data_IF_114561284593
#
_entry.id   IF_114561284593
#
_cell.length_a   1.000
_cell.length_b   1.000
_cell.length_c   1.000
_cell.angle_alpha   90.00
_cell.angle_beta   90.00
_cell.angle_gamma   90.00
#
_symmetry.space_group_name_H-M   'P 1'
#
loop_
_entity.id
_entity.type
_entity.pdbx_description
1 polymer ?
#
# COMPACT_ATOMS: atom_id res chain seq x y z
N UNK A 1 14.44 7.76 14.46
CA UNK A 1 12.33 8.43 14.45
C UNK A 1 11.79 7.44 13.63
N UNK A 2 10.59 7.45 13.94
CA UNK A 2 9.54 6.49 12.78
C UNK A 2 9.18 7.72 11.82
N UNK A 3 8.71 7.65 10.61
CA UNK A 3 8.28 8.17 9.64
C UNK A 3 7.00 8.51 10.14
N UNK A 4 6.74 9.54 10.10
CA UNK A 4 5.02 9.90 10.85
C UNK A 4 4.10 9.51 10.02
N UNK A 5 4.15 9.69 8.93
CA UNK A 5 3.08 8.61 7.74
C UNK A 5 3.04 7.18 8.25
N UNK A 6 4.70 6.95 8.73
CA UNK A 6 4.07 5.18 8.60
C UNK A 6 3.06 5.01 10.14
N UNK A 7 3.64 5.75 11.25
CA UNK A 7 2.98 6.11 12.42
C UNK A 7 1.63 6.41 12.22
N UNK A 8 1.09 7.34 11.31
CA UNK A 8 -0.36 7.58 11.38
C UNK A 8 -1.42 6.03 10.59
N UNK A 9 -0.41 5.63 9.74
CA UNK A 9 -0.86 4.56 8.80
C UNK A 9 -0.76 3.54 10.12
N UNK A 10 0.09 3.12 10.97
CA UNK A 10 -0.03 2.18 11.67
C UNK A 10 -1.37 2.03 12.55
N UNK A 11 -1.43 3.31 13.38
CA UNK A 11 -2.56 3.80 13.85
C UNK A 11 -4.12 3.57 13.18
N UNK A 12 -4.14 3.61 11.91
CA UNK A 12 -5.69 3.38 11.26
C UNK A 12 -5.46 2.18 11.23
N UNK A 13 -4.39 0.59 10.78
CA UNK A 13 -4.63 -0.20 10.96
C UNK A 13 -4.72 -1.02 12.09
N UNK A 14 -4.54 -0.24 13.32
CA UNK A 14 -4.99 -0.73 14.49
C UNK A 14 -6.49 -0.55 14.51
N UNK A 15 -6.91 0.42 14.33
CA UNK A 15 -8.50 0.92 14.54
C UNK A 15 -9.02 -0.29 13.37
N UNK A 16 -8.87 -0.74 11.86
CA UNK A 16 -9.60 -1.24 11.29
C UNK A 16 -8.98 -2.66 11.98
N UNK A 17 -8.32 -2.83 12.42
CA UNK A 17 -8.29 -4.68 13.31
C UNK A 17 -8.96 -5.12 14.19
N UNK A 18 -9.28 -3.71 15.24
CA UNK A 18 -10.19 -3.71 16.12
C UNK A 18 -11.75 -5.00 15.50
N UNK A 19 -12.16 -4.34 14.30
CA UNK A 19 -13.36 -4.92 13.80
C UNK A 19 -12.84 -5.91 12.92
N UNK A 20 -12.23 -6.75 12.58
CA UNK A 20 -11.97 -7.69 11.94
C UNK A 20 -12.76 -8.93 13.18
N UNK A 21 -12.94 -9.63 12.70
CA UNK A 21 -13.25 -11.46 13.23
C UNK A 21 -12.20 -11.43 13.95
N UNK A 22 -12.54 -12.05 15.60
CA UNK A 22 -11.56 -12.96 16.16
C UNK A 22 -10.78 -13.72 15.26
N UNK A 23 -11.46 -14.49 14.36
CA UNK A 23 -10.66 -15.46 13.85
C UNK A 23 -9.99 -15.55 12.64
N UNK A 24 -9.75 -14.07 12.14
CA UNK A 24 -8.89 -13.76 10.94
C UNK A 24 -7.52 -12.80 11.71
N UNK A 25 -8.06 -11.85 13.05
CA UNK A 25 -7.33 -11.61 14.05
C UNK A 25 -6.13 -12.14 14.71
N UNK A 26 -6.77 -13.58 14.92
CA UNK A 26 -5.46 -14.46 15.22
C UNK A 26 -4.57 -15.14 14.27
N UNK A 27 -5.25 -14.85 13.41
CA UNK A 27 -4.51 -15.90 12.02
C UNK A 27 -2.54 -14.62 11.90
N UNK A 28 -3.18 -13.67 12.42
CA UNK A 28 -2.06 -12.67 12.01
C UNK A 28 -0.88 -12.62 13.45
N UNK A 29 0.79 -13.08 13.15
CA UNK A 29 1.75 -12.46 14.03
C UNK A 29 1.81 -11.44 15.21
N UNK A 30 1.72 -12.33 16.45
CA UNK A 30 1.21 -11.13 17.81
C UNK A 30 2.44 -10.12 17.23
N UNK A 31 3.87 -10.46 16.58
CA UNK A 31 4.77 -9.90 16.66
C UNK A 31 4.63 -8.31 15.48
N UNK A 32 4.00 -8.98 14.36
CA UNK A 32 3.24 -7.60 13.68
C UNK A 32 2.30 -6.51 14.19
N UNK A 33 1.18 -7.09 15.07
CA UNK A 33 0.38 -6.73 16.00
C UNK A 33 1.31 -5.64 16.57
N UNK A 34 2.48 -6.43 17.77
CA UNK A 34 2.77 -5.32 18.20
C UNK A 34 3.84 -4.38 17.97
N UNK A 35 4.49 -4.44 16.64
CA UNK A 35 5.23 -3.74 16.11
C UNK A 35 3.83 -2.44 15.35
N UNK A 36 2.69 -2.23 14.83
CA UNK A 36 2.20 -1.63 14.92
C UNK A 36 1.61 -0.60 16.22
N UNK A 37 1.31 -1.70 17.01
CA UNK A 37 0.83 -1.05 18.47
C UNK A 37 2.10 0.21 18.51
N UNK A 38 3.58 -0.12 19.07
CA UNK A 38 4.71 0.05 19.38
C UNK A 38 4.90 1.58 18.55
N UNK A 39 4.68 1.23 17.14
CA UNK A 39 5.10 1.87 16.19
C UNK A 39 3.97 3.30 15.62
N UNK A 40 2.64 2.93 16.15
CA UNK A 40 1.67 4.21 15.68
C UNK A 40 1.95 5.28 16.64
N UNK A 41 1.06 6.48 15.78
CA UNK A 41 1.35 7.67 16.47
C UNK A 41 -0.17 7.53 17.57
N UNK A 42 0.37 7.76 18.94
CA UNK A 42 -0.66 7.98 19.87
C UNK A 42 -1.57 9.29 19.82
N UNK A 43 -0.88 10.84 19.07
CA UNK A 43 -1.21 11.60 18.81
C UNK A 43 -2.35 12.14 18.16
N UNK A 44 -2.28 10.60 16.41
CA UNK A 44 -3.08 10.98 15.54
C UNK A 44 -4.78 10.13 15.67
N UNK A 45 -5.97 10.89 15.68
CA UNK A 45 -6.76 10.38 15.64
C UNK A 45 -7.88 9.74 14.69
N UNK A 46 -7.69 8.58 14.57
CA UNK A 46 -8.76 8.17 13.37
C UNK A 46 -9.77 7.04 14.09
N UNK A 47 -10.90 6.60 13.38
CA UNK A 47 -12.01 6.12 13.37
C UNK A 47 -12.77 5.38 12.73
N UNK A 48 -12.72 3.84 12.57
CA UNK A 48 -13.02 3.05 11.74
C UNK A 48 -14.52 3.50 11.78
N UNK A 49 -15.15 3.08 10.50
CA UNK A 49 -16.52 2.73 10.17
C UNK A 49 -17.11 1.79 9.47
N UNK A 50 -17.46 0.84 10.50
CA UNK A 50 -17.76 -0.50 9.86
C UNK A 50 -18.73 -0.16 8.41
N UNK A 51 -19.80 0.76 8.47
CA UNK A 51 -20.77 0.82 7.58
C UNK A 51 -20.34 1.82 6.53
N UNK A 52 -18.90 1.69 6.13
CA UNK A 52 -18.37 2.49 5.27
C UNK A 52 -17.17 1.42 4.54
N UNK A 53 -17.13 1.52 2.99
CA UNK A 53 -16.17 0.93 2.63
C UNK A 53 -14.72 1.19 2.98
N UNK A 54 -13.66 0.37 2.98
CA UNK A 54 -12.56 1.00 3.12
C UNK A 54 -11.93 2.20 2.02
N UNK A 55 -12.54 2.24 1.02
CA UNK A 55 -12.29 3.43 -0.15
C UNK A 55 -12.76 4.36 0.25
N UNK A 56 -14.55 4.76 1.20
CA UNK A 56 -14.99 5.60 1.51
C UNK A 56 -14.86 6.57 2.66
N UNK A 57 -13.85 5.42 3.34
CA UNK A 57 -13.23 5.76 4.59
C UNK A 57 -11.81 6.31 4.25
N UNK A 58 -11.53 7.71 4.72
CA UNK A 58 -10.17 8.34 4.69
C UNK A 58 -9.26 7.87 4.51
N UNK A 59 -8.85 6.61 4.94
CA UNK A 59 -7.68 5.60 5.05
C UNK A 59 -6.61 6.17 4.47
N UNK A 60 -5.34 6.23 5.16
CA UNK A 60 -4.31 6.65 3.70
C UNK A 60 -4.26 5.22 3.00
N UNK A 61 -3.64 6.02 1.90
CA UNK A 61 -2.66 4.83 1.27
C UNK A 61 -1.42 3.94 1.70
N UNK A 62 -1.17 4.04 2.60
CA UNK A 62 -0.07 3.59 3.48
C UNK A 62 -0.58 2.05 4.20
N UNK A 63 -1.83 2.67 5.23
CA UNK A 63 -2.64 1.98 5.94
C UNK A 63 -3.59 0.53 4.76
N UNK A 64 -3.76 1.30 3.99
CA UNK A 64 -4.65 0.34 2.85
C UNK A 64 -3.52 -0.63 2.33
N UNK A 65 -2.28 -0.40 2.18
CA UNK A 65 -0.99 -1.03 1.21
C UNK A 65 -0.82 -1.99 2.50
N UNK A 66 -0.95 -1.80 3.69
CA UNK A 66 -0.31 -2.76 4.73
C UNK A 66 -1.63 -3.62 5.02
N UNK A 67 -2.59 -3.16 4.86
CA UNK A 67 -3.97 -3.84 5.34
C UNK A 67 -4.14 -4.97 3.86
N UNK A 68 -3.37 -4.48 2.72
CA UNK A 68 -3.43 -5.76 1.25
C UNK A 68 -2.62 -6.50 1.57
N UNK A 69 -1.52 -6.24 2.05
CA UNK A 69 -0.52 -6.95 2.59
C UNK A 69 -1.41 -7.87 3.49
N UNK A 70 -1.57 -7.60 4.45
CA UNK A 70 -2.18 -8.79 6.08
C UNK A 70 -2.96 -9.52 4.93
N UNK A 71 -4.05 -9.13 4.14
CA UNK A 71 -4.91 -10.11 3.38
C UNK A 71 -4.06 -10.96 2.61
N UNK A 72 -3.33 -10.67 1.80
CA UNK A 72 -2.12 -11.55 1.06
C UNK A 72 -2.12 -12.60 2.14
N UNK A 73 -1.05 -11.92 3.30
CA UNK A 73 -0.49 -12.70 3.75
C UNK A 73 -1.10 -14.33 5.05
N UNK A 74 -2.31 -13.93 5.14
CA UNK A 74 -2.89 -14.23 6.53
C UNK A 74 -4.54 -14.38 6.35
N UNK A 75 -5.28 -13.78 5.45
CA UNK A 75 -6.71 -14.08 5.09
C UNK A 75 -7.14 -14.85 3.72
N UNK A 76 -6.02 -14.63 3.20
CA UNK A 76 -6.49 -14.79 2.01
C UNK A 76 -6.51 -16.77 1.50
N UNK A 77 -7.28 -17.26 0.60
CA UNK A 77 -6.95 -18.43 0.13
C UNK A 77 -5.68 -18.62 -0.79
N UNK A 78 -5.25 -20.31 -0.67
CA UNK A 78 -3.90 -20.36 -0.83
C UNK A 78 -4.20 -19.75 -2.87
N UNK A 79 -5.68 -19.96 -3.24
CA UNK A 79 -5.69 -19.28 -5.02
C UNK A 79 -5.59 -18.11 -5.29
N UNK A 80 -6.29 -17.45 -3.99
CA UNK A 80 -6.35 -15.88 -3.77
C UNK A 80 -4.59 -15.09 -3.75
N UNK A 81 -4.15 -15.69 -2.75
CA UNK A 81 -3.05 -15.43 -2.71
C UNK A 81 -1.79 -15.90 -3.76
N UNK A 82 -1.86 -16.95 -4.40
CA UNK A 82 -1.32 -17.14 -5.81
C UNK A 82 -1.45 -16.18 -7.15
N UNK A 83 -2.89 -16.29 -6.83
CA UNK A 83 -3.23 -14.76 -8.32
C UNK A 83 -2.96 -13.39 -7.62
N UNK A 84 -2.93 -12.71 -6.13
CA UNK A 84 -1.95 -11.81 -5.81
C UNK A 84 -1.00 -11.86 -6.47
N UNK A 85 0.42 -12.44 -5.82
CA UNK A 85 1.18 -12.78 -5.82
C UNK A 85 1.87 -12.46 -7.40
N UNK A 86 1.17 -13.44 -8.41
CA UNK A 86 1.50 -13.55 -9.69
C UNK A 86 1.47 -12.04 -10.31
N UNK A 87 0.04 -11.27 -10.06
CA UNK A 87 -0.01 -10.33 -10.69
C UNK A 87 1.07 -8.83 -9.84
N UNK A 88 1.21 -9.39 -8.80
CA UNK A 88 2.26 -8.78 -8.14
C UNK A 88 3.85 -8.62 -9.15
N UNK A 89 3.93 -9.58 -9.12
CA UNK A 89 5.42 -9.97 -9.89
C UNK A 89 5.39 -9.63 -11.49
N UNK A 90 4.39 -9.64 -11.90
CA UNK A 90 3.87 -8.98 -13.45
C UNK A 90 4.03 -7.63 -13.47
N UNK A 91 3.07 -6.46 -12.37
CA UNK A 91 3.53 -5.22 -12.68
C UNK A 91 5.04 -4.81 -12.18
N UNK A 92 5.92 -5.76 -11.01
CA UNK A 92 7.45 -5.50 -10.76
C UNK A 92 8.51 -5.92 -12.07
N UNK A 93 7.65 -6.63 -12.97
CA UNK A 93 8.85 -6.73 -14.37
C UNK A 93 8.24 -5.23 -15.18
N UNK A 94 7.09 -5.27 -14.85
CA UNK A 94 7.06 -3.80 -16.04
C UNK A 94 7.66 -2.75 -15.84
N UNK A 95 7.40 -2.10 -14.22
CA UNK A 95 8.14 -1.22 -13.53
C UNK A 95 9.40 -1.37 -13.88
N UNK A 96 10.18 -2.38 -13.46
CA UNK A 96 11.42 -2.54 -14.13
C UNK A 96 11.95 -2.37 -15.61
N UNK A 97 11.09 -3.02 -16.18
CA UNK A 97 11.65 -3.12 -17.80
C UNK A 97 11.38 -1.23 -18.22
N UNK A 98 10.47 -0.72 -18.01
CA UNK A 98 10.67 0.83 -18.21
C UNK A 98 11.84 1.30 -17.16
N UNK A 99 12.04 0.92 -15.69
CA UNK A 99 13.16 1.70 -15.79
C UNK A 99 14.62 1.40 -16.00
N UNK A 100 14.40 -0.02 -16.72
CA UNK A 100 15.58 -0.36 -17.60
C UNK A 100 15.99 0.91 -19.12
N UNK A 101 14.56 0.75 -19.99
CA UNK A 101 14.68 1.61 -20.64
C UNK A 101 15.47 3.11 -20.22
N UNK A 102 14.83 3.24 -19.53
CA UNK A 102 14.75 4.82 -18.46
C UNK A 102 16.16 5.28 -18.47
N UNK A 103 16.70 4.09 -17.49
CA UNK A 103 17.90 4.59 -17.11
C UNK A 103 19.38 3.76 -18.03
N UNK A 104 18.86 3.30 -19.46
CA UNK A 104 19.13 2.75 -19.63
C UNK A 104 21.55 3.33 -20.10
N UNK A 105 22.11 3.13 -19.83
CA UNK A 105 23.52 3.73 -20.18
C UNK A 105 23.77 4.07 -21.12
N UNK A 106 23.91 3.71 -22.40
CA UNK A 106 23.61 4.06 -23.73
C UNK A 106 22.67 5.44 -24.34
N UNK A 107 21.65 5.46 -23.70
CA UNK A 107 21.56 6.65 -23.38
C UNK A 107 21.76 7.93 -22.85
N UNK A 108 22.26 7.77 -21.47
CA UNK A 108 22.16 8.59 -20.50
C UNK A 108 23.70 8.67 -20.68
N UNK A 109 24.73 8.22 -21.17
CA UNK A 109 26.15 8.70 -21.37
C UNK A 109 26.38 8.85 -23.06
N UNK A 110 25.63 9.05 -23.96
CA UNK A 110 25.74 9.28 -25.24
C UNK A 110 25.15 11.09 -25.42
N UNK A 111 24.65 11.43 -24.63
CA UNK A 111 25.07 12.92 -24.56
C UNK A 111 26.37 13.50 -24.69
N UNK A 112 26.88 13.81 -25.81
CA UNK A 112 28.02 14.93 -25.41
C UNK A 112 27.53 16.30 -25.86
N UNK A 113 28.42 17.04 -24.94
CA UNK A 113 27.80 18.00 -24.53
C UNK A 113 26.90 18.90 -23.98
N UNK A 114 27.24 18.95 -22.43
CA UNK A 114 27.50 19.76 -21.72
C UNK A 114 26.57 21.31 -21.21
N UNK A 115 26.05 21.25 -20.49
CA UNK A 115 25.70 22.38 -19.29
C UNK A 115 26.01 22.54 -17.79
N UNK A 116 26.85 23.27 -17.09
CA UNK A 116 27.21 23.57 -16.15
C UNK A 116 26.13 23.30 -14.99
N UNK A 117 26.74 22.31 -13.74
CA UNK A 117 26.07 22.37 -12.65
C UNK A 117 25.79 23.42 -11.73
N UNK A 118 24.49 23.60 -12.02
CA UNK A 118 23.36 25.01 -11.37
C UNK A 118 22.75 23.96 -10.34
N UNK A 119 23.13 24.12 -8.81
CA UNK A 119 22.38 24.09 -7.91
C UNK A 119 21.27 22.53 -7.78
N UNK A 120 21.88 21.55 -7.03
CA UNK A 120 20.97 20.45 -6.79
C UNK A 120 20.37 20.91 -4.98
N UNK A 121 19.67 21.81 -4.91
CA UNK A 121 19.11 21.70 -3.59
C UNK A 121 17.69 22.41 -4.36
N UNK A 122 16.41 21.20 -3.99
CA UNK A 122 15.39 20.73 -3.93
C UNK A 122 14.99 19.26 -4.52
N UNK A 123 15.50 18.41 -3.71
CA UNK A 123 14.75 17.12 -4.12
C UNK A 123 13.61 17.07 -2.36
N UNK A 124 12.68 17.64 -3.07
CA UNK A 124 11.29 17.78 -2.26
C UNK A 124 10.32 17.20 -3.35
N UNK A 125 9.26 16.16 -2.88
CA UNK A 125 8.07 15.96 -3.55
C UNK A 125 7.94 16.49 -5.18
N UNK A 126 7.75 15.20 -5.71
CA UNK A 126 6.78 15.17 -6.87
C UNK A 126 7.18 13.54 -7.92
N UNK A 127 6.72 12.26 -7.10
CA UNK A 127 6.92 11.03 -7.87
C UNK A 127 6.32 10.37 -6.93
N UNK A 128 4.83 11.32 -6.89
CA UNK A 128 3.62 10.37 -6.60
C UNK A 128 3.19 9.60 -8.32
N UNK A 129 3.09 8.84 -8.57
CA UNK A 129 2.55 7.86 -9.69
C UNK A 129 1.04 8.30 -9.15
N UNK A 130 -0.02 8.88 -10.15
CA UNK A 130 -0.73 9.20 -9.97
C UNK A 130 -1.29 7.90 -10.42
N UNK A 131 -1.94 6.78 -9.25
CA UNK A 131 -2.67 5.61 -9.81
C UNK A 131 -4.00 6.15 -10.07
N UNK A 132 -4.72 5.87 -10.84
CA UNK A 132 -5.91 6.17 -11.46
C UNK A 132 -7.26 5.41 -10.16
N UNK A 133 -7.77 5.84 -9.69
CA UNK A 133 -8.98 5.62 -8.67
C UNK A 133 -9.81 4.20 -9.51
N UNK A 134 -9.55 4.21 -10.89
CA UNK A 134 -10.45 3.00 -11.00
C UNK A 134 -10.25 1.45 -10.92
N UNK A 135 -9.27 0.99 -10.00
CA UNK A 135 -9.28 -0.41 -10.46
C UNK A 135 -9.77 -1.24 -9.04
N UNK A 136 -9.48 -0.01 -7.57
CA UNK A 136 -9.16 -0.84 -6.67
C UNK A 136 -11.09 -0.78 -6.26
N UNK A 137 -12.04 0.42 -7.00
CA UNK A 137 -13.21 0.45 -7.11
C UNK A 137 -13.75 -0.82 -7.83
N UNK A 138 -13.32 -1.33 -8.20
CA UNK A 138 -13.92 -2.99 -8.89
C UNK A 138 -13.99 -3.79 -8.61
N UNK A 139 -12.43 -4.24 -7.64
CA UNK A 139 -12.48 -5.60 -7.10
C UNK A 139 -13.12 -5.45 -5.43
N UNK A 140 -13.11 -4.65 -4.80
CA UNK A 140 -14.21 -3.91 -3.64
C UNK A 140 -15.91 -4.18 -3.71
N UNK A 141 -16.09 -3.48 -4.41
CA UNK A 141 -17.63 -4.32 -5.29
C UNK A 141 -17.71 -5.65 -5.76
N UNK A 142 -17.07 -6.08 -6.13
CA UNK A 142 -17.00 -7.39 -6.53
C UNK A 142 -17.07 -7.94 -4.89
N UNK A 143 -16.28 -8.03 -4.22
CA UNK A 143 -16.41 -8.53 -2.86
C UNK A 143 -17.51 -8.05 -1.58
N UNK A 144 -18.00 -7.14 -2.40
CA UNK A 144 -19.36 -6.70 -1.45
C UNK A 144 -20.21 -7.34 -1.84
N UNK A 145 -20.26 -7.79 -3.49
CA UNK A 145 -21.84 -8.29 -3.76
C UNK A 145 -21.65 -10.29 -3.34
N UNK A 146 -20.91 -10.84 -2.73
CA UNK A 146 -20.84 -11.97 -2.31
C UNK A 146 -21.19 -12.51 -1.21
N UNK A 147 -21.46 -10.96 -0.36
CA UNK A 147 -21.50 -10.99 1.01
C UNK A 147 -22.62 -10.41 1.32
N UNK A 148 -23.09 -9.40 0.15
CA UNK A 148 -24.74 -9.17 0.34
C UNK A 148 -25.94 -10.18 -0.34
N UNK A 149 -25.51 -11.69 -0.56
CA UNK A 149 -26.24 -13.13 -1.27
C UNK A 149 -26.29 -13.71 -0.39
N UNK A 150 -26.31 -13.81 0.82
CA UNK A 150 -26.80 -14.59 2.21
C UNK A 150 -27.56 -14.12 2.47
#
# INVERSE_FOLDING_TARGET
MIDIVYANAYKEVIEVLKHVSKEDYDKIPQDKINLFKKCANENYNFTYDINKTLDEQNVSKKAKTIIAILYRDYWATDEQRKKIKAKEQYDIEIIEKQNREKYNPKFLFNRKEVTKYKNIQNYEDNQLIHYKDSFFKKIFNKIMNYIKRE
#
